data_IF_386140542019
#
_entry.id   IF_386140542019
#
_cell.length_a   1.000
_cell.length_b   1.000
_cell.length_c   1.000
_cell.angle_alpha   90.00
_cell.angle_beta   90.00
_cell.angle_gamma   90.00
#
_symmetry.space_group_name_H-M   'P 1'
#
loop_
_entity.id
_entity.type
_entity.pdbx_description
1 polymer ?
#
# COMPACT_ATOMS: atom_id res chain seq x y z
N UNK A 1 -3.43 -1.96 29.33
CA UNK A 1 -2.20 -2.39 28.90
C UNK A 1 -1.46 -3.55 30.01
N UNK A 2 -1.10 -3.84 31.20
CA UNK A 2 -0.24 -5.14 30.73
C UNK A 2 -0.86 -5.95 30.88
N UNK A 3 -2.37 -6.63 30.94
CA UNK A 3 -3.20 -7.73 30.41
C UNK A 3 -3.24 -7.80 28.62
N UNK A 4 -3.19 -7.03 28.17
CA UNK A 4 -2.72 -7.08 27.24
C UNK A 4 -1.07 -7.89 26.71
N UNK A 5 -0.39 -7.12 27.52
CA UNK A 5 1.18 -7.37 27.27
C UNK A 5 1.38 -9.16 27.70
N UNK A 6 0.67 -9.60 28.78
CA UNK A 6 0.92 -10.67 28.90
C UNK A 6 0.16 -11.32 28.61
N UNK A 7 -0.77 -11.51 27.82
CA UNK A 7 -1.60 -12.04 26.64
C UNK A 7 -0.50 -12.07 25.65
N UNK A 8 -0.33 -10.86 25.03
CA UNK A 8 0.53 -11.03 23.63
C UNK A 8 1.40 -11.63 23.72
N UNK A 9 2.29 -11.74 25.13
CA UNK A 9 3.62 -12.96 25.19
C UNK A 9 3.18 -13.76 25.62
N UNK A 10 2.58 -14.34 26.32
CA UNK A 10 1.60 -15.64 25.85
C UNK A 10 1.31 -16.64 25.02
N UNK A 11 0.50 -15.58 23.88
CA UNK A 11 -0.29 -16.53 23.49
C UNK A 11 -0.13 -15.55 21.37
N UNK A 12 0.63 -14.94 21.45
CA UNK A 12 0.74 -13.86 20.24
C UNK A 12 -0.28 -12.71 19.95
N UNK A 13 -1.25 -13.01 20.76
CA UNK A 13 -2.20 -12.21 20.51
C UNK A 13 -2.93 -11.54 22.18
N UNK A 14 -4.00 -10.15 22.07
CA UNK A 14 -4.13 -9.52 21.11
C UNK A 14 -2.89 -8.68 20.63
N UNK A 15 -3.63 -8.63 18.87
CA UNK A 15 -2.40 -7.22 18.24
C UNK A 15 -2.91 -6.08 18.56
N UNK A 16 -2.32 -5.21 18.01
CA UNK A 16 -2.23 -3.85 18.60
C UNK A 16 -3.10 -3.10 17.19
N UNK A 17 -4.14 -2.14 17.57
CA UNK A 17 -4.57 -1.12 15.85
C UNK A 17 -4.79 -0.17 16.48
N UNK A 18 -4.23 1.11 15.64
CA UNK A 18 -4.30 2.23 16.09
C UNK A 18 -5.58 3.55 15.35
N UNK A 19 -6.91 3.20 15.84
CA UNK A 19 -7.88 3.13 15.68
C UNK A 19 -7.68 4.85 14.96
N UNK A 20 -7.42 5.94 15.71
CA UNK A 20 -7.57 7.22 15.32
C UNK A 20 -6.05 7.37 14.19
N UNK A 21 -5.02 7.06 14.02
CA UNK A 21 -3.85 6.65 13.02
C UNK A 21 -4.93 6.46 11.43
N UNK A 22 -5.28 5.04 11.84
CA UNK A 22 -5.93 4.70 10.53
C UNK A 22 -7.00 5.35 9.91
N UNK A 23 -7.75 6.30 11.11
CA UNK A 23 -8.87 6.73 10.01
C UNK A 23 -8.72 8.01 9.56
N UNK A 24 -7.07 8.33 10.33
CA UNK A 24 -6.51 9.93 9.87
C UNK A 24 -5.80 9.42 8.82
N UNK A 25 -4.90 8.53 8.27
CA UNK A 25 -4.66 8.33 6.98
C UNK A 25 -5.93 7.30 5.92
N UNK A 26 -6.46 7.47 6.39
CA UNK A 26 -7.91 7.05 5.36
C UNK A 26 -8.21 8.30 4.28
N UNK A 27 -7.86 7.70 3.31
CA UNK A 27 -7.92 8.46 1.95
C UNK A 27 -9.34 9.00 1.94
N UNK A 28 -10.42 8.21 2.31
CA UNK A 28 -11.49 8.28 2.19
C UNK A 28 -12.43 8.43 3.66
N UNK A 29 -12.60 9.39 4.09
CA UNK A 29 -13.01 9.78 5.58
C UNK A 29 -14.62 10.28 5.84
N UNK A 30 -15.21 9.98 4.78
CA UNK A 30 -16.62 10.41 4.58
C UNK A 30 -17.51 9.11 5.56
N UNK A 31 -16.55 7.84 5.48
CA UNK A 31 -16.82 6.80 5.80
C UNK A 31 -16.17 5.78 7.05
N UNK A 32 -16.15 5.76 8.14
CA UNK A 32 -14.99 5.69 9.35
C UNK A 32 -14.44 3.74 9.08
N UNK A 33 -13.86 3.97 9.01
CA UNK A 33 -13.32 2.25 9.46
C UNK A 33 -12.90 2.08 10.51
N UNK A 34 -13.83 0.79 10.96
CA UNK A 34 -14.04 0.63 12.31
C UNK A 34 -13.58 -0.73 12.47
N UNK A 35 -12.87 -1.56 11.52
CA UNK A 35 -12.16 -2.82 11.68
C UNK A 35 -11.30 -3.30 10.39
N UNK A 36 -10.46 -4.74 10.68
CA UNK A 36 -9.76 -4.35 9.26
C UNK A 36 -9.79 -6.02 8.97
N UNK A 37 -9.26 -6.66 7.67
CA UNK A 37 -9.14 -7.95 7.33
C UNK A 37 -8.61 -8.68 8.26
N UNK A 38 -8.65 -10.00 8.40
CA UNK A 38 -7.57 -10.93 9.58
C UNK A 38 -6.43 -10.61 9.38
N UNK A 39 -5.69 -10.38 8.28
CA UNK A 39 -4.25 -10.23 8.44
C UNK A 39 -3.64 -8.89 8.70
N UNK A 40 -4.74 -7.99 9.03
CA UNK A 40 -4.87 -6.38 9.62
C UNK A 40 -4.25 -5.26 8.41
N UNK A 41 -3.91 -5.53 7.13
CA UNK A 41 -3.33 -4.92 6.55
C UNK A 41 -4.33 -4.61 5.32
N UNK A 42 -5.75 -5.09 5.23
CA UNK A 42 -6.75 -3.66 4.76
C UNK A 42 -7.26 -3.03 5.56
N UNK A 43 -7.18 -1.53 5.66
CA UNK A 43 -7.70 -0.59 6.23
C UNK A 43 -9.07 0.14 5.34
N UNK A 44 -9.38 -0.40 5.09
CA UNK A 44 -10.72 0.18 4.11
C UNK A 44 -12.59 0.93 4.73
N UNK A 45 -13.14 0.79 3.74
CA UNK A 45 -14.30 1.36 4.60
C UNK A 45 -15.33 -0.13 4.74
N UNK A 46 -17.07 0.20 5.58
CA UNK A 46 -17.46 -0.89 5.93
C UNK A 46 -17.62 -1.41 4.32
N UNK A 47 -17.79 -3.39 4.03
CA UNK A 47 -18.44 -3.94 3.65
C UNK A 47 -17.39 -3.64 1.91
N UNK A 48 -16.51 -3.19 2.20
CA UNK A 48 -15.69 -3.40 0.95
C UNK A 48 -14.94 -4.62 0.68
N UNK A 49 -14.76 -5.36 -0.08
CA UNK A 49 -13.81 -6.77 -0.30
C UNK A 49 -12.06 -6.19 -0.59
N UNK A 50 -11.78 -6.77 -0.11
CA UNK A 50 -10.17 -6.79 -0.09
C UNK A 50 -9.61 -7.44 -1.56
N UNK A 51 -9.25 -6.21 -2.14
CA UNK A 51 -8.66 -6.69 -3.80
C UNK A 51 -6.83 -6.61 -3.70
N UNK A 52 -6.47 -7.63 -3.49
CA UNK A 52 -4.79 -7.75 -3.80
C UNK A 52 -3.60 -8.41 -4.64
N UNK A 53 -2.69 -7.41 -4.78
CA UNK A 53 -1.29 -8.27 -5.11
C UNK A 53 -0.18 -7.79 -5.05
N UNK A 54 0.56 -8.99 -5.36
CA UNK A 54 2.07 -8.35 -4.77
C UNK A 54 3.02 -8.61 -6.08
N UNK A 55 4.20 -7.61 -6.25
CA UNK A 55 5.12 -7.84 -7.00
C UNK A 55 6.24 -8.62 -6.51
N UNK A 56 6.49 -9.33 -7.07
CA UNK A 56 7.44 -10.03 -6.44
C UNK A 56 9.28 -9.35 -6.62
N UNK A 57 10.21 -8.49 -5.44
CA UNK A 57 10.91 -7.97 -5.98
C UNK A 57 12.28 -8.38 -6.41
N UNK A 58 12.56 -9.76 -6.25
CA UNK A 58 13.20 -10.51 -6.49
C UNK A 58 13.45 -10.33 -8.62
N UNK A 59 12.43 -10.17 -9.18
CA UNK A 59 12.11 -10.31 -10.53
C UNK A 59 12.84 -8.67 -10.93
N UNK A 60 13.08 -7.35 -9.82
CA UNK A 60 13.71 -6.65 -10.47
C UNK A 60 14.97 -6.56 -9.58
N UNK A 61 15.74 -7.09 -9.21
CA UNK A 61 17.07 -7.21 -8.64
C UNK A 61 17.99 -7.93 -9.79
N UNK A 62 18.72 -7.59 -10.80
CA UNK A 62 20.37 -8.23 -11.06
C UNK A 62 20.85 -8.31 -10.20
N UNK A 63 21.51 -9.85 -9.36
CA UNK A 63 22.48 -9.91 -8.49
C UNK A 63 24.00 -9.72 -9.09
N UNK A 64 24.26 -9.79 -10.20
CA UNK A 64 25.33 -9.82 -10.65
C UNK A 64 25.84 -8.30 -10.65
N UNK A 65 25.16 -7.88 -11.24
CA UNK A 65 25.13 -5.88 -11.15
C UNK A 65 25.12 -5.47 -9.75
N UNK A 66 24.36 -5.94 -9.22
CA UNK A 66 24.22 -5.26 -7.81
C UNK A 66 22.70 -4.29 -8.09
N UNK A 67 21.88 -4.25 -9.00
CA UNK A 67 21.45 -3.05 -9.02
C UNK A 67 19.73 -3.50 -9.29
N UNK A 68 19.00 -2.05 -9.05
CA UNK A 68 17.43 -2.31 -8.98
C UNK A 68 16.75 -1.87 -10.10
N UNK A 69 16.04 -2.95 -10.87
CA UNK A 69 15.39 -2.54 -11.90
C UNK A 69 14.30 -1.66 -12.31
N UNK A 70 14.45 -0.41 -11.83
CA UNK A 70 13.24 0.73 -11.40
C UNK A 70 12.66 0.75 -12.56
N UNK A 71 12.74 0.96 -13.80
CA UNK A 71 12.04 1.45 -15.00
C UNK A 71 10.69 0.02 -14.98
N UNK A 72 11.44 -1.30 -14.79
CA UNK A 72 10.52 -2.91 -15.06
C UNK A 72 9.71 -2.62 -13.72
N UNK A 73 10.23 -2.06 -13.04
CA UNK A 73 8.88 -2.27 -11.24
C UNK A 73 8.22 -1.00 -11.90
N UNK A 74 8.51 -0.11 -12.14
CA UNK A 74 7.68 1.07 -12.14
C UNK A 74 6.18 0.56 -13.35
N UNK A 75 6.85 0.29 -14.40
CA UNK A 75 6.18 -0.35 -15.41
C UNK A 75 5.11 -2.31 -14.87
N UNK A 76 5.86 -2.15 -13.89
CA UNK A 76 4.63 -3.68 -13.55
C UNK A 76 3.68 -2.97 -12.63
N UNK A 77 3.88 -2.22 -11.42
CA UNK A 77 2.92 -1.28 -10.50
C UNK A 77 2.09 -0.71 -11.33
N UNK A 78 2.24 -0.30 -12.48
CA UNK A 78 1.83 1.03 -13.40
C UNK A 78 0.81 -0.42 -14.28
N UNK A 79 1.15 -1.57 -14.43
CA UNK A 79 -0.05 -2.41 -15.35
C UNK A 79 -0.82 -2.99 -14.19
N UNK A 80 0.03 -3.32 -13.09
CA UNK A 80 -0.83 -4.46 -12.12
C UNK A 80 -1.83 -3.60 -11.37
N UNK A 81 -1.97 -2.07 -11.36
CA UNK A 81 -2.54 -1.22 -10.81
C UNK A 81 -3.85 -1.00 -11.99
N UNK A 82 -4.23 -0.90 -12.83
CA UNK A 82 -5.00 -1.28 -13.78
C UNK A 82 -5.48 -2.57 -13.93
N UNK A 83 -4.85 -3.21 -14.05
CA UNK A 83 -5.26 -5.11 -13.73
C UNK A 83 -6.26 -5.20 -12.68
N UNK A 84 -5.75 -4.36 -11.48
CA UNK A 84 -6.42 -4.69 -9.86
C UNK A 84 -7.49 -3.65 -10.08
N UNK A 85 -7.57 -2.54 -10.81
CA UNK A 85 -8.97 -1.34 -10.86
C UNK A 85 -10.26 -2.61 -11.48
N UNK A 86 -10.04 -2.48 -13.28
CA UNK A 86 -10.32 -3.90 -14.23
C UNK A 86 -11.10 -4.92 -13.21
N UNK A 87 -10.85 -5.62 -12.45
CA UNK A 87 -10.93 -6.65 -11.10
C UNK A 87 -11.98 -6.76 -10.95
N UNK A 88 -12.35 -4.84 -10.25
CA UNK A 88 -12.99 -4.69 -9.05
C UNK A 88 -14.18 -4.91 -10.01
N UNK A 89 -14.83 -4.45 -11.45
CA UNK A 89 -15.76 -4.78 -12.31
C UNK A 89 -16.07 -6.29 -12.87
N UNK A 90 -14.90 -7.08 -12.75
CA UNK A 90 -15.43 -8.20 -13.63
C UNK A 90 -15.66 -9.62 -12.03
N UNK A 91 -15.09 -8.83 -11.01
CA UNK A 91 -15.04 -10.09 -10.00
C UNK A 91 -16.75 -10.41 -9.24
N UNK A 92 -16.80 -11.59 -9.34
CA UNK A 92 -18.00 -12.04 -7.91
C UNK A 92 -18.21 -11.47 -6.55
N UNK A 93 -19.14 -11.00 -6.08
CA UNK A 93 -19.24 -11.19 -4.92
C UNK A 93 -20.22 -11.73 -4.04
N UNK A 94 -20.12 -12.04 -2.52
CA UNK A 94 -20.64 -12.66 -2.13
C UNK A 94 -21.85 -12.42 -1.51
N UNK A 95 -22.07 -10.88 -1.64
CA UNK A 95 -23.35 -10.65 -1.34
C UNK A 95 -23.15 -9.04 -2.35
N UNK A 96 -24.73 -8.61 -2.62
CA UNK A 96 -24.72 -7.24 -3.46
C UNK A 96 -24.44 -6.15 -2.70
N UNK A 97 -24.58 -6.18 -1.11
CA UNK A 97 -24.19 -4.96 -0.12
C UNK A 97 -22.51 -4.97 -0.43
N UNK A 98 -21.64 -6.21 -0.20
CA UNK A 98 -20.02 -5.95 -1.28
C UNK A 98 -20.38 -5.61 -2.21
N UNK A 99 -20.88 -6.08 -3.04
CA UNK A 99 -20.49 -5.70 -4.29
C UNK A 99 -20.71 -4.03 -4.62
N UNK A 100 -21.69 -3.35 -3.99
CA UNK A 100 -21.86 -2.10 -4.19
C UNK A 100 -20.99 -1.30 -3.39
N UNK A 101 -20.57 -1.24 -2.40
CA UNK A 101 -20.05 -0.85 -1.51
C UNK A 101 -18.51 -0.65 -2.10
N UNK A 102 -17.83 -1.98 -2.50
CA UNK A 102 -16.47 -2.46 -3.47
C UNK A 102 -16.59 -1.69 -4.33
N UNK A 103 -17.42 -1.60 -5.65
CA UNK A 103 -17.62 -0.60 -6.76
C UNK A 103 -18.16 0.39 -6.39
N UNK A 104 -17.98 1.37 -4.76
CA UNK A 104 -18.79 2.84 -5.05
C UNK A 104 -17.13 3.22 -4.55
N UNK A 105 -16.07 2.56 -4.02
CA UNK A 105 -14.94 3.46 -3.08
C UNK A 105 -13.72 2.67 -4.28
N UNK A 106 -14.03 1.27 -5.32
CA UNK A 106 -12.91 0.94 -5.43
C UNK A 106 -11.62 0.99 -5.77
N UNK A 107 -11.73 0.35 -4.14
CA UNK A 107 -9.90 0.21 -3.33
C UNK A 107 -9.27 -0.80 -4.00
N UNK A 108 -8.18 -0.88 -3.93
CA UNK A 108 -6.96 -1.48 -4.40
C UNK A 108 -5.84 -1.83 -3.42
N UNK A 109 -5.03 -3.13 -3.22
CA UNK A 109 -3.92 -2.87 -2.41
C UNK A 109 -3.20 -3.63 -3.29
N UNK A 110 -2.28 -3.12 -3.76
CA UNK A 110 -0.88 -3.17 -4.29
C UNK A 110 0.12 -3.07 -3.31
N UNK A 111 0.91 -4.34 -3.45
CA UNK A 111 1.87 -4.89 -2.77
C UNK A 111 3.13 -5.43 -2.82
N UNK A 112 4.46 -5.90 -2.44
CA UNK A 112 5.41 -6.57 -2.55
C UNK A 112 5.77 -7.50 -2.01
N UNK A 113 6.09 -8.57 -2.44
CA UNK A 113 6.51 -9.92 -1.76
C UNK A 113 8.50 -10.12 -1.60
N UNK A 114 9.24 -10.68 -0.93
CA UNK A 114 10.47 -10.49 -1.11
C UNK A 114 11.64 -9.63 -0.90
N UNK A 115 10.88 -8.50 -0.01
CA UNK A 115 11.65 -7.83 0.80
C UNK A 115 12.76 -7.96 1.27
N UNK A 116 12.96 -9.05 2.06
CA UNK A 116 14.24 -10.02 2.79
C UNK A 116 15.25 -10.56 2.00
N UNK A 117 15.10 -11.31 0.88
CA UNK A 117 15.48 -11.82 -0.01
C UNK A 117 16.27 -10.87 -0.80
N UNK A 118 15.54 -9.22 -0.91
CA UNK A 118 16.41 -8.63 -2.06
C UNK A 118 17.49 -8.17 -1.00
N UNK A 119 17.51 -7.61 0.55
CA UNK A 119 17.74 -6.64 0.69
C UNK A 119 19.17 -7.95 1.29
N UNK A 120 18.80 -9.36 1.64
CA UNK A 120 20.06 -9.89 2.15
C UNK A 120 20.87 -10.19 0.74
N UNK A 121 20.46 -10.55 -0.46
CA UNK A 121 21.13 -10.68 -2.24
C UNK A 121 21.82 -9.45 -2.33
N UNK A 122 21.08 -8.17 -1.70
CA UNK A 122 22.04 -7.08 -1.86
C UNK A 122 23.31 -6.81 -0.86
N UNK A 123 23.14 -8.03 0.08
CA UNK A 123 24.73 -7.92 1.26
C UNK A 123 24.45 -7.17 1.85
N UNK A 124 22.69 -6.33 2.85
CA UNK A 124 22.45 -5.68 3.73
C UNK A 124 22.01 -6.69 4.97
N UNK A 125 22.14 -6.05 6.13
CA UNK A 125 21.61 -6.74 7.05
C UNK A 125 20.20 -6.19 7.44
N UNK A 126 19.13 -7.04 7.41
CA UNK A 126 17.64 -6.53 7.63
C UNK A 126 17.20 -5.26 8.49
N UNK A 127 18.27 -5.33 9.66
CA UNK A 127 17.94 -4.27 11.07
C UNK A 127 18.88 -3.26 10.09
N UNK A 128 19.54 -2.92 9.44
CA UNK A 128 20.34 -1.50 8.66
C UNK A 128 19.63 -0.78 8.49
N UNK A 129 20.59 0.54 8.67
CA UNK A 129 19.68 1.99 8.33
C UNK A 129 19.39 1.87 6.58
N UNK A 130 20.24 1.20 5.91
CA UNK A 130 20.10 0.74 4.77
C UNK A 130 19.29 -0.15 3.94
N UNK A 131 19.03 -0.86 5.11
CA UNK A 131 17.68 -1.92 4.67
C UNK A 131 16.00 -1.33 4.61
N UNK A 132 16.37 -0.43 5.62
CA UNK A 132 14.68 0.19 5.56
C UNK A 132 14.90 1.40 5.14
N UNK A 133 15.95 2.30 4.72
CA UNK A 133 15.86 3.04 2.88
C UNK A 133 15.18 2.57 1.90
N UNK A 134 15.61 1.57 1.74
CA UNK A 134 15.22 0.32 0.55
C UNK A 134 14.03 0.37 0.94
N UNK A 135 13.74 -0.50 1.84
CA UNK A 135 12.28 -0.51 1.81
C UNK A 135 11.09 1.00 1.35
N UNK A 136 11.70 1.52 2.29
CA UNK A 136 10.82 3.16 2.08
C UNK A 136 11.25 3.59 0.82
N UNK A 137 11.93 3.56 0.10
CA UNK A 137 12.31 4.09 -1.57
C UNK A 137 11.09 3.25 -2.31
N UNK A 138 11.20 1.99 -2.05
CA UNK A 138 10.35 1.09 -2.69
C UNK A 138 9.03 1.18 -2.74
N UNK A 139 8.70 1.13 -0.80
CA UNK A 139 6.72 1.28 -0.97
C UNK A 139 6.73 2.82 -1.31
N UNK A 140 8.04 3.88 -1.21
CA UNK A 140 6.96 5.44 -1.74
C UNK A 140 6.87 5.61 -3.57
N UNK A 141 7.88 4.96 -4.02
CA UNK A 141 8.06 4.80 -5.56
C UNK A 141 6.87 4.01 -5.75
N UNK A 142 6.00 2.33 -5.33
CA UNK A 142 5.52 1.90 -5.53
C UNK A 142 4.13 2.71 -5.40
N UNK A 143 3.61 3.40 -4.31
CA UNK A 143 2.66 4.32 -3.68
C UNK A 143 2.45 5.45 -4.79
N UNK A 144 3.58 6.21 -5.19
CA UNK A 144 3.38 7.05 -5.83
C UNK A 144 2.92 6.85 -7.66
N UNK A 145 3.55 5.60 -7.67
CA UNK A 145 3.07 4.99 -8.99
C UNK A 145 1.25 4.97 -9.54
N UNK A 146 0.67 4.15 -7.95
CA UNK A 146 -0.34 3.66 -7.77
C UNK A 146 -0.89 4.76 -8.33
N UNK A 147 -0.75 5.66 -7.34
CA UNK A 147 -1.94 7.36 -7.19
C UNK A 147 -1.72 7.79 -8.39
N UNK A 148 -0.31 7.80 -9.17
CA UNK A 148 -0.15 8.32 -10.65
C UNK A 148 -1.13 7.94 -11.69
N UNK A 149 -1.18 6.34 -11.35
CA UNK A 149 -1.78 5.80 -12.26
C UNK A 149 -3.39 5.67 -11.96
N UNK A 150 -3.78 6.15 -11.44
CA UNK A 150 -5.35 5.91 -10.62
C UNK A 150 -5.63 7.47 -10.70
N UNK A 151 -4.84 8.51 -11.05
CA UNK A 151 -4.50 9.69 -11.30
C UNK A 151 -5.26 9.72 -13.38
N UNK A 152 -4.23 9.09 -13.48
CA UNK A 152 -4.17 8.87 -15.11
C UNK A 152 -5.54 8.20 -16.05
N UNK A 153 -6.08 7.07 -15.17
CA UNK A 153 -6.69 6.39 -15.28
C UNK A 153 -8.56 7.32 -15.39
N UNK A 154 -8.28 8.84 -14.92
CA UNK A 154 -9.53 9.52 -14.47
C UNK A 154 -9.48 9.78 -15.89
N UNK A 155 -8.47 10.11 -16.95
CA UNK A 155 -8.93 10.37 -18.27
C UNK A 155 -9.43 10.04 -19.23
N UNK A 156 -9.73 8.26 -18.93
CA UNK A 156 -10.57 7.58 -19.82
C UNK A 156 -11.81 7.33 -19.06
N UNK A 157 -12.01 7.12 -17.93
CA UNK A 157 -12.88 6.79 -16.99
C UNK A 157 -13.43 8.00 -16.24
N UNK A 158 -14.59 8.31 -15.58
CA UNK A 158 -14.34 8.75 -14.01
C UNK A 158 -14.16 8.73 -12.81
N UNK A 159 -13.75 9.26 -11.84
CA UNK A 159 -13.20 8.83 -10.86
C UNK A 159 -14.54 8.22 -10.10
N UNK A 160 -14.11 7.17 -8.79
CA UNK A 160 -14.73 6.57 -7.75
C UNK A 160 -16.03 7.05 -7.35
N UNK A 161 -16.99 6.93 -7.24
CA UNK A 161 -18.40 7.54 -6.76
C UNK A 161 -17.90 8.17 -5.65
N UNK A 162 -17.77 8.14 -4.70
CA UNK A 162 -17.39 8.98 -3.61
C UNK A 162 -16.49 9.90 -3.39
N UNK A 163 -15.49 9.98 -4.76
CA UNK A 163 -14.52 10.91 -4.90
C UNK A 163 -14.81 12.53 -4.24
N UNK A 164 -16.22 13.07 -4.70
CA UNK A 164 -16.54 14.05 -4.40
C UNK A 164 -16.72 14.68 -2.68
N UNK A 165 -16.90 13.91 -2.58
CA UNK A 165 -17.03 13.54 -0.50
C UNK A 165 -15.71 13.44 0.15
N UNK A 166 -14.49 12.96 -1.01
CA UNK A 166 -13.57 12.79 -0.55
C UNK A 166 -11.88 13.08 -1.19
N UNK A 167 -12.76 14.01 -1.62
CA UNK A 167 -11.19 14.89 -2.86
C UNK A 167 -10.68 15.45 -1.40
N UNK A 168 -10.65 15.98 -0.28
CA UNK A 168 -10.10 16.77 0.45
C UNK A 168 -9.47 15.74 1.26
N UNK A 169 -10.11 14.59 2.17
CA UNK A 169 -8.91 13.54 2.48
C UNK A 169 -8.13 13.11 1.82
N UNK A 170 -7.91 12.30 0.75
CA UNK A 170 -7.04 12.30 -0.36
C UNK A 170 -6.16 13.26 -0.66
N UNK A 171 -6.69 14.28 -0.80
CA UNK A 171 -5.32 14.91 -1.01
C UNK A 171 -4.65 15.83 0.40
N UNK A 172 -5.22 15.75 1.60
CA UNK A 172 -4.82 15.21 3.29
C UNK A 172 -3.58 14.07 3.22
N UNK A 173 -3.99 13.19 2.81
CA UNK A 173 -2.88 11.75 3.03
C UNK A 173 -1.90 11.78 1.58
N UNK A 174 -1.93 12.15 0.67
CA UNK A 174 -1.14 12.44 -0.64
C UNK A 174 -0.31 13.61 -0.17
N UNK A 175 -0.34 14.46 0.12
CA UNK A 175 0.35 15.58 1.27
C UNK A 175 1.15 14.90 2.20
N UNK A 176 0.69 13.93 3.11
CA UNK A 176 1.90 13.45 3.74
C UNK A 176 2.40 12.91 3.87
N UNK A 177 2.40 11.78 2.36
CA UNK A 177 3.22 10.62 1.52
C UNK A 177 3.95 11.50 0.80
N UNK A 178 4.02 12.55 0.35
CA UNK A 178 4.85 13.54 -0.26
C UNK A 178 6.13 14.37 0.87
N UNK A 179 5.30 14.46 1.94
CA UNK A 179 6.17 15.23 2.97
C UNK A 179 7.06 13.88 3.41
N UNK A 180 6.56 12.81 3.72
CA UNK A 180 7.16 11.39 4.38
C UNK A 180 8.42 11.19 3.13
N UNK A 181 8.12 11.52 1.43
CA UNK A 181 9.11 10.97 0.41
C UNK A 181 10.06 11.71 0.52
N UNK A 182 9.71 13.12 0.40
CA UNK A 182 10.91 14.21 0.30
C UNK A 182 11.73 13.97 2.03
N UNK A 183 11.39 13.45 3.23
CA UNK A 183 12.56 13.21 3.99
C UNK A 183 13.38 11.94 3.69
N UNK A 184 12.53 10.98 2.86
CA UNK A 184 13.79 9.71 2.46
C UNK A 184 14.83 10.42 1.23
N UNK A 185 14.62 11.50 0.52
CA UNK A 185 15.54 11.71 0.01
C UNK A 185 16.66 12.44 0.58
N UNK A 186 16.44 13.18 1.68
CA UNK A 186 17.39 13.69 2.43
C UNK A 186 18.11 12.94 2.77
N UNK A 187 17.87 11.40 3.27
CA UNK A 187 18.42 10.26 4.23
C UNK A 187 19.54 9.37 2.86
N UNK A 188 18.98 8.96 1.61
CA UNK A 188 19.95 8.70 0.49
C UNK A 188 20.61 9.36 -0.09
N UNK A 189 21.15 10.36 0.80
CA UNK A 189 22.69 11.02 0.18
C UNK A 189 23.93 9.94 0.40
N UNK A 190 24.09 8.56 1.14
CA UNK A 190 25.10 8.04 1.68
C UNK A 190 25.07 6.62 0.73
N UNK A 191 23.88 6.16 0.45
CA UNK A 191 24.04 4.69 0.03
C UNK A 191 23.23 4.47 -1.15
N UNK A 192 23.38 4.38 -2.40
CA UNK A 192 22.90 4.11 -3.51
C UNK A 192 22.82 2.79 -3.87
N UNK A 193 20.77 2.45 -3.96
CA UNK A 193 20.55 1.29 -5.04
C UNK A 193 20.40 1.94 -6.30
#
# INVERSE_FOLDING_TARGET
>A
MRLISDATWKTGDPGLQFHDLINEMNCCKSDECVATNPCAEYLAQNETSCNLSSVNLMKFYDQEKGIFMIDDFVHVCWIMSTAMDVWIDEASYPTEKIEKATKTFRTIGLGYTNLGSLIMSAGWAYDSDAAREAASAITSLMTAIAYRRSTNHCSFLPPFSKWEENKKSMIEVLKTHLSSSKEIEKIHSTHKL
#
